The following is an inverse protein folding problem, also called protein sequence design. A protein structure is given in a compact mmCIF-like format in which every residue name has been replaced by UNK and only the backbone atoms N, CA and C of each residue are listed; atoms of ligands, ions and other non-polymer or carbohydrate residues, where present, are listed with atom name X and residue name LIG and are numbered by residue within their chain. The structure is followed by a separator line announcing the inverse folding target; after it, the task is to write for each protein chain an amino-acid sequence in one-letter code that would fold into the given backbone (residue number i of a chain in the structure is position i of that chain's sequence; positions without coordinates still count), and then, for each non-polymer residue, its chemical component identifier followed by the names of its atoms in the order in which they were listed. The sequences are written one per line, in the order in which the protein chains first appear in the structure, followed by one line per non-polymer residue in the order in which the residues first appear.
data_IF_027075107401
#
_entry.id   IF_027075107401
#
_cell.length_a   1.000
_cell.length_b   1.000
_cell.length_c   1.000
_cell.angle_alpha   90.00
_cell.angle_beta   90.00
_cell.angle_gamma   90.00
#
_symmetry.space_group_name_H-M   'P 1'
#
loop_
_entity.id
_entity.type
_entity.pdbx_description
1 polymer ?
#
# COMPACT_ATOMS: atom_id res chain seq x y z
N UNK A 1 -9.96 8.89 -8.74
CA UNK A 1 -8.85 7.53 -7.83
C UNK A 1 -8.88 6.88 -6.78
N UNK A 2 -9.75 5.99 -7.08
CA UNK A 2 -10.22 5.18 -5.87
C UNK A 2 -8.98 4.82 -4.87
N UNK A 3 -9.22 5.10 -3.52
CA UNK A 3 -8.37 5.17 -2.41
C UNK A 3 -8.36 4.26 -1.74
N UNK A 4 -8.76 2.59 -2.05
CA UNK A 4 -8.98 1.75 -1.62
C UNK A 4 -9.73 0.71 -1.91
N UNK A 5 -9.52 -0.43 -1.64
CA UNK A 5 -10.34 -1.78 -2.39
C UNK A 5 -11.86 -1.41 -1.93
N UNK A 6 -12.20 -0.67 -0.95
CA UNK A 6 -13.49 -1.18 -0.69
C UNK A 6 -14.30 0.12 -1.75
N UNK A 7 -13.85 1.30 -2.02
CA UNK A 7 -14.22 2.40 -3.25
C UNK A 7 -14.21 1.79 -4.26
N UNK A 8 -13.14 0.67 -4.66
CA UNK A 8 -12.97 -0.10 -6.01
C UNK A 8 -14.49 -1.18 -5.91
N UNK A 9 -14.40 -1.71 -4.85
CA UNK A 9 -15.69 -2.57 -4.71
C UNK A 9 -17.01 -2.12 -4.91
N UNK A 10 -16.95 -0.58 -4.16
CA UNK A 10 -18.40 -0.17 -4.64
C UNK A 10 -18.15 0.89 -6.00
N UNK A 11 -17.36 1.11 -6.38
CA UNK A 11 -17.12 1.77 -7.83
C UNK A 11 -18.01 0.13 -8.87
N UNK A 12 -17.31 -1.00 -8.91
CA UNK A 12 -18.28 -2.63 -9.38
C UNK A 12 -19.61 -2.40 -8.86
N UNK A 13 -19.77 -2.52 -8.07
CA UNK A 13 -21.50 -2.40 -7.49
C UNK A 13 -22.28 -1.83 -8.04
N UNK A 14 -22.22 -0.63 -8.03
CA UNK A 14 -22.90 0.89 -8.24
C UNK A 14 -22.96 0.84 -9.99
N UNK A 15 -21.45 -0.13 -10.69
CA UNK A 15 -21.60 0.09 -12.12
C UNK A 15 -23.04 -0.73 -12.80
N UNK A 16 -23.60 0.42 -13.72
CA UNK A 16 -24.65 -0.07 -14.40
C UNK A 16 -24.39 -0.14 -16.05
N UNK A 17 -24.72 -1.43 -16.66
CA UNK A 17 -24.45 -1.46 -18.37
C UNK A 17 -25.58 -0.90 -19.07
N UNK A 18 -25.18 -0.58 -19.98
CA UNK A 18 -26.52 0.04 -21.37
C UNK A 18 -26.88 -0.71 -21.68
N UNK A 19 -28.31 -0.86 -21.74
CA UNK A 19 -28.78 -1.93 -22.65
C UNK A 19 -29.21 -1.65 -24.12
N UNK A 20 -28.64 -2.38 -25.01
CA UNK A 20 -29.65 -2.36 -26.38
C UNK A 20 -31.14 -2.50 -26.28
N UNK A 21 -31.24 -1.58 -27.32
CA UNK A 21 -32.51 -1.90 -27.97
C UNK A 21 -33.14 -3.09 -28.45
N UNK A 22 -32.24 -3.93 -28.80
CA UNK A 22 -32.60 -5.41 -29.09
C UNK A 22 -31.91 -6.31 -28.40
N UNK A 23 -32.54 -7.06 -27.25
CA UNK A 23 -32.17 -8.63 -26.68
C UNK A 23 -30.79 -8.67 -25.63
N UNK A 24 -30.32 -7.41 -25.39
CA UNK A 24 -28.94 -7.35 -24.67
C UNK A 24 -28.16 -5.93 -23.95
N UNK A 25 -26.99 -6.06 -23.28
CA UNK A 25 -26.54 -5.33 -23.11
C UNK A 25 -25.26 -5.11 -24.20
N UNK A 26 -24.82 -3.17 -23.63
CA UNK A 26 -24.12 -3.20 -24.58
C UNK A 26 -22.48 -3.34 -24.59
N UNK A 27 -22.07 -4.47 -25.33
CA UNK A 27 -20.73 -5.10 -24.82
C UNK A 27 -19.15 -3.77 -24.91
N UNK A 28 -19.60 -2.88 -25.64
CA UNK A 28 -19.14 -1.68 -25.45
C UNK A 28 -18.55 -0.97 -24.68
N UNK A 29 -20.26 -0.70 -24.05
CA UNK A 29 -20.12 -0.14 -22.87
C UNK A 29 -19.67 -1.07 -21.63
N UNK A 30 -19.99 -2.22 -21.17
CA UNK A 30 -19.12 -3.07 -20.61
C UNK A 30 -17.72 -2.97 -20.99
N UNK A 31 -17.10 -3.04 -21.96
CA UNK A 31 -15.67 -3.31 -21.78
C UNK A 31 -14.83 -2.00 -21.57
N UNK A 32 -15.48 -0.96 -21.86
CA UNK A 32 -15.03 0.67 -21.56
C UNK A 32 -14.97 1.11 -19.72
N UNK A 33 -16.41 0.20 -19.31
CA UNK A 33 -16.42 0.34 -17.91
C UNK A 33 -15.56 -0.53 -17.04
N UNK A 34 -15.17 -1.88 -17.81
CA UNK A 34 -14.54 -2.62 -17.04
C UNK A 34 -12.86 -2.51 -17.38
N UNK A 35 -12.25 -1.97 -18.24
CA UNK A 35 -10.67 -0.71 -18.81
C UNK A 35 -10.81 0.29 -17.91
N UNK A 36 -12.14 1.35 -17.17
CA UNK A 36 -11.93 2.31 -16.70
C UNK A 36 -11.62 1.81 -15.12
N UNK A 37 -12.31 0.20 -14.66
CA UNK A 37 -11.74 -0.06 -13.53
C UNK A 37 -10.87 -0.65 -13.09
N UNK A 38 -10.14 -1.39 -14.27
CA UNK A 38 -9.21 -1.79 -14.68
C UNK A 38 -7.49 -0.68 -14.12
N UNK A 39 -7.93 0.13 -14.95
CA UNK A 39 -6.69 1.45 -14.76
C UNK A 39 -6.73 1.87 -13.09
N UNK A 40 -8.35 2.11 -12.52
CA UNK A 40 -8.10 2.52 -11.18
C UNK A 40 -7.70 1.90 -10.78
N UNK A 41 -7.69 0.66 -10.08
CA UNK A 41 -7.08 -0.76 -9.69
C UNK A 41 -5.56 -0.85 -9.78
N UNK A 42 -5.53 -1.03 -11.38
CA UNK A 42 -4.18 -0.61 -11.59
C UNK A 42 -2.66 0.19 -10.77
N UNK A 43 -3.23 1.52 -10.55
CA UNK A 43 -2.79 2.82 -9.83
C UNK A 43 -3.15 2.50 -8.48
N UNK A 44 -3.56 2.09 -8.47
CA UNK A 44 -4.08 1.90 -6.44
C UNK A 44 -2.66 0.36 -5.92
N UNK A 45 -2.92 -0.58 -7.20
CA UNK A 45 -1.67 -1.36 -6.45
C UNK A 45 -0.80 -0.73 -6.38
N UNK A 46 -0.23 -0.11 -7.99
CA UNK A 46 1.15 0.09 -8.34
C UNK A 46 1.63 1.16 -7.28
N UNK A 47 1.00 2.15 -6.31
CA UNK A 47 1.02 3.19 -5.25
C UNK A 47 1.15 2.17 -4.16
N UNK A 48 0.29 1.20 -3.23
CA UNK A 48 0.89 0.28 -2.36
C UNK A 48 2.22 -0.64 -2.45
N UNK A 49 2.64 -0.80 -4.07
CA UNK A 49 3.43 -1.38 -4.46
C UNK A 49 4.55 -0.54 -3.71
N UNK A 50 5.07 0.79 -4.33
CA UNK A 50 6.05 1.79 -4.24
C UNK A 50 6.45 1.75 -3.01
N UNK A 51 4.97 1.95 -1.70
CA UNK A 51 4.80 1.83 -0.66
C UNK A 51 5.52 0.93 0.31
N UNK A 52 4.81 -0.35 0.04
CA UNK A 52 6.09 -1.39 0.25
C UNK A 52 6.88 -1.48 0.26
N UNK A 53 7.82 -1.68 -0.94
CA UNK A 53 8.91 -1.59 -1.36
C UNK A 53 10.07 -0.41 -0.37
N UNK A 54 9.54 0.63 -0.73
CA UNK A 54 10.25 1.55 0.36
C UNK A 54 10.54 1.42 1.47
N UNK A 55 9.32 0.83 2.20
CA UNK A 55 9.53 -0.28 3.85
C UNK A 55 10.44 -0.90 3.53
N UNK A 56 10.60 -2.42 2.67
CA UNK A 56 11.40 -3.21 2.50
C UNK A 56 12.63 -2.68 2.37
N UNK A 57 13.10 -1.48 1.65
CA UNK A 57 14.16 -0.94 1.55
C UNK A 57 14.64 -0.57 2.75
N UNK A 58 14.40 0.07 3.73
CA UNK A 58 14.41 0.86 5.26
C UNK A 58 14.53 -0.27 6.18
N UNK A 59 14.28 -1.30 6.23
CA UNK A 59 14.26 -1.99 6.72
C UNK A 59 15.74 -3.23 6.34
N UNK A 60 15.65 -3.22 5.15
CA UNK A 60 17.36 -3.92 4.60
C UNK A 60 18.19 -2.97 4.83
N UNK A 61 17.88 -1.81 4.85
CA UNK A 61 19.29 -0.80 4.83
C UNK A 61 19.45 -0.99 6.77
N UNK A 62 18.39 -0.87 7.73
CA UNK A 62 18.28 -1.32 9.06
C UNK A 62 19.30 -2.63 9.13
N UNK A 63 18.82 -3.96 8.62
CA UNK A 63 19.76 -4.95 8.88
C UNK A 63 21.08 -4.88 8.80
N UNK A 64 21.28 -3.99 7.79
CA UNK A 64 22.94 -4.36 7.15
C UNK A 64 23.82 -3.68 7.99
N UNK A 65 22.96 -2.05 8.68
CA UNK A 65 23.46 -1.30 9.61
C UNK A 65 24.35 -2.18 10.90
N UNK A 66 22.88 -3.11 11.51
CA UNK A 66 23.03 -3.78 12.56
C UNK A 66 24.26 -4.78 12.31
N UNK A 67 24.11 -5.51 10.95
CA UNK A 67 25.45 -6.70 10.78
C UNK A 67 26.94 -5.93 10.77
N UNK A 68 26.97 -4.44 10.11
CA UNK A 68 27.73 -4.14 10.31
C UNK A 68 28.43 -3.66 11.52
N UNK A 69 27.38 -3.20 12.39
CA UNK A 69 28.10 -3.17 14.12
C UNK A 69 28.34 -3.89 14.73
N UNK A 70 27.25 -5.09 14.17
CA UNK A 70 27.99 -6.42 15.35
C UNK A 70 29.59 -6.82 14.86
N UNK A 71 29.81 -6.52 13.38
CA UNK A 71 30.69 -6.96 12.95
C UNK A 71 31.96 -5.98 13.51
N UNK A 72 31.71 -4.52 13.32
CA UNK A 72 32.25 -3.48 13.91
C UNK A 72 32.60 -3.60 15.98
N UNK A 73 31.92 -4.63 15.96
CA UNK A 73 31.89 -4.64 17.69
C UNK A 73 32.37 -5.92 18.06
N UNK A 74 32.09 -7.10 17.19
CA UNK A 74 33.26 -8.29 17.18
C UNK A 74 34.95 -7.94 16.97
N UNK A 75 34.83 -6.80 16.18
CA UNK A 75 36.42 -6.50 15.88
C UNK A 75 36.90 -4.94 17.26
N UNK A 76 36.39 -4.81 17.77
CA UNK A 76 36.54 -3.81 18.84
C UNK A 76 35.15 -3.65 20.06
N UNK A 77 35.78 -4.30 21.23
CA UNK A 77 34.55 -4.28 22.28
C UNK A 77 34.10 -3.33 22.76
N UNK A 78 34.50 -2.40 22.63
CA UNK A 78 34.07 -1.57 23.32
C UNK A 78 33.46 -0.26 22.68
N UNK A 79 31.67 0.17 22.31
CA UNK A 79 30.89 1.23 22.12
C UNK A 79 29.66 1.36 22.63
N UNK A 80 29.22 2.24 23.21
CA UNK A 80 28.52 2.55 24.08
C UNK A 80 26.68 1.58 23.70
N UNK A 81 25.41 1.55 24.40
CA UNK A 81 24.43 0.83 23.87
C UNK A 81 24.00 2.11 22.53
N UNK A 82 23.56 0.87 21.34
CA UNK A 82 22.53 1.70 20.70
C UNK A 82 21.27 2.74 21.27
N UNK A 83 20.73 3.81 20.65
CA UNK A 83 19.63 4.24 21.62
C UNK A 83 18.07 4.09 20.27
N UNK A 84 17.55 3.16 20.24
CA UNK A 84 16.52 3.19 19.63
C UNK A 84 15.69 4.19 19.31
N UNK A 85 16.04 5.55 19.99
CA UNK A 85 14.94 6.92 19.11
C UNK A 85 15.78 7.66 18.12
N UNK A 86 16.96 6.96 17.43
CA UNK A 86 17.54 7.64 16.36
C UNK A 86 16.98 6.77 15.11
N UNK A 87 15.56 5.90 15.61
CA UNK A 87 15.18 5.16 14.22
C UNK A 87 13.84 5.45 14.82
N UNK A 88 12.90 6.01 15.15
CA UNK A 88 12.03 5.83 15.94
C UNK A 88 10.95 6.64 15.27
N UNK A 89 11.09 7.02 13.86
CA UNK A 89 10.17 7.31 12.16
C UNK A 89 9.48 5.88 12.19
N UNK A 90 8.95 5.37 12.95
CA UNK A 90 8.30 4.03 12.94
C UNK A 90 7.02 4.63 12.51
N UNK A 91 5.98 4.07 11.64
CA UNK A 91 4.91 4.97 10.83
C UNK A 91 3.69 4.12 11.38
N UNK A 92 4.12 2.96 12.34
CA UNK A 92 3.28 1.83 13.49
C UNK A 92 1.84 3.03 14.01
N UNK A 93 2.31 4.41 14.14
CA UNK A 93 1.20 5.11 15.11
C UNK A 93 0.48 6.28 14.06
N UNK A 94 -0.11 6.07 12.67
CA UNK A 94 -0.48 7.03 11.87
C UNK A 94 -1.76 6.78 11.06
N UNK A 95 -2.11 5.00 11.23
CA UNK A 95 -3.41 5.24 10.32
C UNK A 95 -4.52 3.95 11.26
N UNK A 96 -3.94 3.78 12.59
CA UNK A 96 -4.89 3.15 12.95
C UNK A 96 -5.89 3.53 14.06
N UNK A 97 -6.11 4.75 13.78
CA UNK A 97 -7.29 5.54 14.93
C UNK A 97 -7.68 6.24 14.16
N UNK A 98 -8.98 5.79 13.13
CA UNK A 98 -9.88 6.33 12.65
C UNK A 98 -10.67 5.19 12.27
N UNK A 99 -10.70 4.02 12.78
CA UNK A 99 -11.98 3.24 12.69
C UNK A 99 -12.58 2.84 13.74
N UNK A 100 -12.71 3.27 15.07
CA UNK A 100 -13.33 2.83 15.96
C UNK A 100 -14.25 4.46 16.53
N UNK A 101 -14.55 4.87 16.10
CA UNK A 101 -15.43 6.77 16.45
C UNK A 101 -16.65 6.20 15.80
N UNK A 102 -18.03 5.69 16.68
CA UNK A 102 -19.09 5.24 16.50
C UNK A 102 -19.59 5.81 17.98
N UNK A 103 -19.53 6.95 18.38
CA UNK A 103 -21.10 7.66 19.30
C UNK A 103 -22.06 7.78 18.60
#
# INVERSE_FOLDING_TARGET
MAKNLEEIAKLLKHTKFKRKWFGGIDEEDVWKKLGRLQSEYSELIEENSRKHDALVNQWQEYAASLEKQLQERRESPQLPPVNPKVYSKSPINSTENQKYGRG
#
